data_IF_668770762477
#
_entry.id   IF_668770762477
#
_cell.length_a   1.000
_cell.length_b   1.000
_cell.length_c   1.000
_cell.angle_alpha   90.00
_cell.angle_beta   90.00
_cell.angle_gamma   90.00
#
_symmetry.space_group_name_H-M   'P 1'
#
loop_
_entity.id
_entity.type
_entity.pdbx_description
1 polymer ?
#
# COMPACT_ATOMS: atom_id res chain seq x y z
N UNK A 1 9.25 12.20 12.10
CA UNK A 1 8.41 11.79 11.35
C UNK A 1 6.95 12.84 10.49
N UNK A 2 6.91 12.29 10.00
CA UNK A 2 6.18 13.50 9.13
C UNK A 2 4.42 12.12 8.91
N UNK A 3 3.56 12.70 8.93
CA UNK A 3 2.27 12.26 7.95
C UNK A 3 1.76 13.29 6.64
N UNK A 4 2.14 12.37 5.88
CA UNK A 4 1.64 13.60 4.27
C UNK A 4 0.69 12.80 3.58
N UNK A 5 -0.60 13.77 3.57
CA UNK A 5 -1.65 12.96 2.50
C UNK A 5 -1.50 13.49 1.11
N UNK A 6 -1.38 12.26 0.45
CA UNK A 6 -1.08 12.01 -1.15
C UNK A 6 -2.17 11.05 -1.48
N UNK A 7 -3.76 11.32 -1.67
CA UNK A 7 -4.55 10.25 -2.31
C UNK A 7 -4.26 9.59 -3.35
N UNK A 8 -4.29 8.41 -3.59
CA UNK A 8 -4.13 7.67 -4.83
C UNK A 8 -5.97 7.46 -5.11
N UNK A 9 -5.63 7.72 -6.98
CA UNK A 9 -7.59 7.22 -7.62
C UNK A 9 -7.31 5.58 -7.28
N UNK A 10 -6.62 4.66 -6.76
CA UNK A 10 -6.67 3.16 -6.92
C UNK A 10 -7.34 2.74 -5.80
N UNK A 11 -8.54 2.78 -5.59
CA UNK A 11 -9.23 2.24 -4.76
C UNK A 11 -10.60 1.38 -5.18
N UNK A 12 -11.40 0.86 -4.31
CA UNK A 12 -12.33 0.07 -4.47
C UNK A 12 -13.40 1.54 -3.56
N UNK A 13 -14.26 2.06 -4.50
CA UNK A 13 -15.31 3.22 -4.48
C UNK A 13 -16.64 3.00 -2.92
N UNK A 14 -16.70 1.49 -2.97
CA UNK A 14 -17.84 1.48 -1.90
C UNK A 14 -16.75 1.12 -0.41
N UNK A 15 -17.62 1.82 0.60
CA UNK A 15 -16.73 1.92 1.86
C UNK A 15 -16.82 0.50 2.62
N UNK A 16 -15.86 0.12 3.21
CA UNK A 16 -16.22 -1.02 4.08
C UNK A 16 -16.04 -0.15 5.50
N UNK A 17 -16.57 -1.40 6.20
CA UNK A 17 -16.76 -1.29 7.83
C UNK A 17 -15.17 -1.63 8.73
N UNK A 18 -14.89 -0.86 9.57
CA UNK A 18 -13.56 -1.36 10.53
C UNK A 18 -14.09 -2.98 11.09
N UNK A 19 -14.70 -3.93 10.88
CA UNK A 19 -14.90 -5.00 11.28
C UNK A 19 -14.68 -5.97 10.49
N UNK A 20 -14.65 -5.18 8.87
CA UNK A 20 -14.03 -6.11 7.76
C UNK A 20 -12.67 -5.77 7.77
N UNK A 21 -11.95 -5.18 8.38
CA UNK A 21 -10.34 -5.12 8.59
C UNK A 21 -9.63 -6.66 9.26
N UNK A 22 -9.19 -7.34 8.80
CA UNK A 22 -8.24 -8.60 10.00
C UNK A 22 -7.43 -8.55 10.02
N UNK A 23 -6.39 -7.76 8.73
CA UNK A 23 -5.08 -8.31 8.32
C UNK A 23 -4.24 -6.86 8.42
N UNK A 24 -3.41 -6.55 8.29
CA UNK A 24 -2.33 -5.83 8.32
C UNK A 24 -1.17 -6.40 7.24
N UNK A 25 -1.31 -5.73 6.06
CA UNK A 25 -0.51 -6.55 5.14
C UNK A 25 1.12 -5.67 4.57
N UNK A 26 2.18 -6.27 4.74
CA UNK A 26 3.28 -5.36 4.25
C UNK A 26 4.04 -5.70 3.40
N UNK A 27 4.59 -4.76 2.19
CA UNK A 27 5.16 -4.97 0.84
C UNK A 27 6.06 -4.56 0.58
N UNK A 28 7.35 -4.86 0.03
CA UNK A 28 8.43 -3.42 -0.44
C UNK A 28 7.73 -3.16 -1.76
N UNK A 29 8.08 -2.12 -2.07
CA UNK A 29 7.93 -1.37 -2.72
C UNK A 29 8.91 -2.20 -4.38
N UNK A 30 9.43 -2.62 -4.52
CA UNK A 30 10.64 -3.30 -5.15
C UNK A 30 11.45 -3.03 -5.88
N UNK A 31 11.48 -1.40 -6.29
CA UNK A 31 11.82 -0.20 -7.23
C UNK A 31 12.75 0.18 -5.93
N UNK A 32 13.88 0.45 -6.55
CA UNK A 32 15.50 1.18 -6.68
C UNK A 32 14.90 2.71 -6.35
N UNK A 33 14.13 3.46 -6.91
CA UNK A 33 13.37 4.75 -6.85
C UNK A 33 12.22 5.45 -6.34
N UNK A 34 12.40 5.52 -4.91
CA UNK A 34 11.40 5.87 -4.27
C UNK A 34 10.01 6.60 -5.02
N UNK A 35 10.54 7.94 -6.14
CA UNK A 35 9.56 8.72 -6.78
C UNK A 35 8.58 7.57 -7.47
N UNK A 36 9.91 6.71 -8.52
CA UNK A 36 8.73 5.93 -9.50
C UNK A 36 7.67 5.62 -8.29
N UNK A 37 8.63 4.72 -7.66
CA UNK A 37 7.01 3.94 -6.70
C UNK A 37 5.71 4.45 -6.12
N UNK A 38 6.11 5.92 -5.52
CA UNK A 38 4.91 6.84 -5.52
C UNK A 38 4.19 7.07 -6.77
N UNK A 39 5.17 7.28 -7.55
CA UNK A 39 4.34 7.93 -8.93
C UNK A 39 3.60 6.79 -9.61
N UNK A 40 3.98 5.56 -9.28
CA UNK A 40 3.46 4.25 -9.42
C UNK A 40 1.74 4.02 -9.07
N UNK A 41 1.83 4.28 -7.76
CA UNK A 41 1.25 4.06 -6.34
C UNK A 41 -0.03 5.33 -7.05
N UNK A 42 0.15 6.36 -7.36
CA UNK A 42 -0.68 7.36 -7.51
C UNK A 42 -1.22 7.33 -9.30
N UNK A 43 -0.78 6.31 -10.25
CA UNK A 43 -1.04 6.38 -11.60
C UNK A 43 -2.58 5.23 -11.74
N UNK A 44 -3.75 5.94 -12.09
CA UNK A 44 -4.61 5.45 -12.55
C UNK A 44 -4.33 3.92 -13.22
N UNK A 45 -3.37 3.71 -14.02
CA UNK A 45 -3.00 2.90 -15.18
C UNK A 45 -2.37 1.78 -14.52
N UNK A 46 -1.80 2.08 -13.41
CA UNK A 46 -0.91 1.18 -12.45
C UNK A 46 -1.65 0.06 -11.60
N UNK A 47 -3.04 0.55 -11.68
CA UNK A 47 -3.94 -0.58 -10.84
C UNK A 47 -3.52 -0.78 -9.30
N UNK A 48 -2.56 -0.51 -9.30
CA UNK A 48 -2.34 -0.43 -7.53
C UNK A 48 -1.94 0.40 -6.65
N UNK A 49 -1.98 0.23 -5.49
CA UNK A 49 -2.24 1.57 -4.50
C UNK A 49 -1.90 0.57 -2.47
N UNK A 50 -1.83 1.56 -2.07
CA UNK A 50 -1.84 1.20 -0.44
C UNK A 50 -2.51 2.24 0.12
N UNK A 51 -2.60 1.60 1.62
CA UNK A 51 -3.50 2.45 2.59
C UNK A 51 -1.85 3.58 2.82
N UNK A 52 -0.42 3.54 3.34
CA UNK A 52 -0.04 3.94 3.53
C UNK A 52 1.47 3.82 3.10
N UNK A 53 2.38 4.11 2.77
CA UNK A 53 3.45 4.37 2.07
C UNK A 53 4.69 4.90 2.82
N UNK A 54 5.71 3.55 3.45
CA UNK A 54 7.00 4.42 4.73
C UNK A 54 7.70 4.57 3.67
N UNK A 55 8.24 5.91 3.54
CA UNK A 55 9.28 6.39 3.01
C UNK A 55 10.17 6.08 2.92
N UNK A 56 11.59 6.12 3.08
CA UNK A 56 12.98 6.13 3.46
C UNK A 56 13.49 7.06 4.87
N UNK A 57 13.04 7.94 4.36
CA UNK A 57 13.08 8.86 5.77
C UNK A 57 12.60 8.64 7.31
N UNK A 58 11.40 7.73 7.13
CA UNK A 58 10.63 7.21 7.50
C UNK A 58 9.25 8.18 7.62
N UNK A 59 9.01 9.01 7.02
CA UNK A 59 7.80 9.94 7.29
C UNK A 59 7.01 8.41 6.04
N UNK A 60 5.71 8.89 6.48
CA UNK A 60 4.30 8.27 6.18
C UNK A 60 3.28 8.81 4.94
N UNK A 61 3.40 8.24 4.03
CA UNK A 61 2.35 9.07 3.39
C UNK A 61 1.07 8.12 2.69
N UNK A 62 -0.04 9.14 3.48
CA UNK A 62 -1.30 8.30 3.30
C UNK A 62 -1.96 8.50 1.94
N UNK A 63 -2.18 7.39 1.63
CA UNK A 63 -2.66 7.31 0.02
C UNK A 63 -4.20 6.77 -0.51
N UNK A 64 -4.76 5.75 0.66
CA UNK A 64 -6.00 5.07 0.71
C UNK A 64 -6.36 5.55 2.32
N UNK A 65 -7.93 5.81 2.02
CA UNK A 65 -8.35 5.95 3.91
C UNK A 65 -8.67 4.50 4.09
N UNK A 66 -7.78 4.13 5.55
CA UNK A 66 -8.72 2.85 5.75
C UNK A 66 -9.87 2.36 5.75
N UNK A 67 -11.12 3.11 5.60
CA UNK A 67 -12.29 2.75 5.04
C UNK A 67 -13.14 2.79 3.52
N UNK A 68 -11.65 2.25 2.89
CA UNK A 68 -11.97 1.85 1.76
C UNK A 68 -10.65 1.01 1.01
N UNK A 69 -11.22 -0.05 0.02
CA UNK A 69 -10.19 -0.62 -0.24
C UNK A 69 -9.25 -0.55 -1.05
N UNK A 70 -7.49 -0.34 -0.64
CA UNK A 70 -6.74 -0.23 -1.78
C UNK A 70 -6.34 -1.92 -2.91
N UNK A 71 -5.85 -1.02 -4.00
CA UNK A 71 -5.33 -2.58 -4.73
C UNK A 71 -4.11 -2.75 -4.56
N UNK A 72 -3.70 -3.41 -3.18
CA UNK A 72 -2.08 -3.79 -3.04
C UNK A 72 -1.69 -5.43 -3.11
N UNK A 73 -3.01 -6.27 -2.95
CA UNK A 73 -2.74 -7.75 -2.83
C UNK A 73 -2.55 -8.73 -3.75
N UNK A 74 -3.43 -7.72 -4.90
CA UNK A 74 -3.93 -8.57 -6.14
C UNK A 74 -4.80 -9.85 -5.88
N UNK A 75 -4.85 -10.23 -7.05
CA UNK A 75 -5.81 -11.66 -6.22
C UNK A 75 -5.15 -12.83 -5.10
N UNK A 76 -5.29 -12.93 -4.45
CA UNK A 76 -4.93 -13.74 -2.77
C UNK A 76 -5.82 -13.93 -2.56
N UNK A 77 -5.83 -15.20 -1.32
CA UNK A 77 -6.76 -15.79 -0.36
C UNK A 77 -5.77 -16.01 1.08
N UNK A 78 -6.01 -15.88 1.86
CA UNK A 78 -5.88 -16.59 3.32
C UNK A 78 -6.53 -17.04 3.81
N UNK A 79 -6.72 -18.72 4.18
CA UNK A 79 -7.43 -18.97 4.92
C UNK A 79 -9.19 -18.93 4.79
N UNK A 80 -10.02 -18.53 5.09
CA UNK A 80 -11.35 -18.51 4.35
C UNK A 80 -11.37 -17.08 3.54
N UNK A 81 -10.46 -16.19 3.48
CA UNK A 81 -10.51 -14.83 3.17
C UNK A 81 -9.76 -15.12 1.58
N UNK A 82 -10.68 -14.63 0.79
CA UNK A 82 -10.74 -14.54 -0.65
C UNK A 82 -9.82 -13.04 -0.86
N UNK A 83 -9.26 -12.66 -1.86
CA UNK A 83 -9.01 -11.30 -1.76
C UNK A 83 -8.31 -10.26 -0.75
N UNK A 84 -7.59 -10.34 -0.24
CA UNK A 84 -6.54 -9.94 0.81
C UNK A 84 -7.30 -8.79 0.73
N UNK A 85 -7.18 -7.96 0.36
CA UNK A 85 -7.69 -6.15 -0.04
C UNK A 85 -8.85 -5.89 0.80
N UNK A 86 -9.81 -6.81 0.59
CA UNK A 86 -11.20 -6.47 0.96
C UNK A 86 -10.88 -6.26 2.66
N UNK A 87 -9.96 -7.27 3.27
CA UNK A 87 -10.12 -7.51 4.23
C UNK A 87 -8.98 -7.22 5.06
N UNK A 88 -7.97 -6.24 4.73
CA UNK A 88 -6.69 -5.81 5.18
C UNK A 88 -6.33 -4.30 4.97
N UNK A 89 -5.41 -3.40 5.50
CA UNK A 89 -4.62 -2.34 5.34
C UNK A 89 -3.18 -2.62 5.16
N UNK A 90 -2.94 -2.57 3.44
CA UNK A 90 -1.61 -2.43 2.90
C UNK A 90 -1.08 -1.41 3.12
N UNK A 91 0.78 -1.75 3.76
CA UNK A 91 1.81 -1.05 4.05
C UNK A 91 2.99 -1.31 3.02
N UNK A 92 3.27 -0.18 2.36
CA UNK A 92 3.93 -0.31 1.25
C UNK A 92 5.77 0.38 2.04
N UNK A 93 6.70 -0.43 1.35
CA UNK A 93 7.44 -0.17 2.43
C UNK A 93 8.42 0.66 1.26
N UNK A 94 9.54 1.78 1.22
CA UNK A 94 10.24 1.86 0.25
C UNK A 94 11.72 1.45 0.15
N UNK A 95 11.44 0.56 -0.73
CA UNK A 95 12.27 -0.62 -0.96
C UNK A 95 13.03 -1.54 -1.74
N UNK A 96 14.03 -1.33 -2.52
CA UNK A 96 14.38 -2.20 -3.85
C UNK A 96 13.92 -3.52 -3.98
N UNK A 97 14.20 -4.19 -2.82
CA UNK A 97 13.59 -5.60 -2.54
C UNK A 97 14.48 -6.35 -2.82
N UNK A 98 14.75 -7.80 -2.45
CA UNK A 98 15.24 -8.79 -2.63
C UNK A 98 16.47 -8.57 -3.79
N UNK A 99 17.36 -8.94 -3.27
CA UNK A 99 19.00 -8.82 -4.01
C UNK A 99 19.67 -7.28 -4.26
N UNK A 100 18.93 -6.56 -3.57
CA UNK A 100 19.56 -5.23 -3.53
C UNK A 100 19.60 -4.98 -1.87
N UNK A 101 20.59 -3.92 -1.89
CA UNK A 101 20.83 -3.38 -0.35
C UNK A 101 19.72 -2.44 0.03
N UNK A 102 19.19 -2.85 1.38
CA UNK A 102 18.25 -1.85 2.02
C UNK A 102 18.53 -1.23 3.07
N UNK A 103 17.53 0.02 2.73
CA UNK A 103 17.86 0.86 3.50
C UNK A 103 17.60 0.73 5.27
N UNK A 104 18.15 1.50 5.81
CA UNK A 104 18.09 1.71 7.56
C UNK A 104 16.56 2.97 7.31
N UNK A 105 15.89 2.35 8.45
CA UNK A 105 14.65 3.68 8.92
C UNK A 105 15.30 4.06 9.94
#
# INVERSE_FOLDING_TARGET
MKVILNFSPNFDPKKRNKSEIKFIVFHYTGMKSEKKAIDKLLDYNSKVSCHYLIKNNGDIIKMVPENYQAWHAGISSWKKFKSLNKNSIGIEITNPGHGFKYKKF
#
